data_IF_669568022575
#
_entry.id   IF_669568022575
#
_cell.length_a   1.000
_cell.length_b   1.000
_cell.length_c   1.000
_cell.angle_alpha   90.00
_cell.angle_beta   90.00
_cell.angle_gamma   90.00
#
_symmetry.space_group_name_H-M   'P 1'
#
loop_
_entity.id
_entity.type
_entity.pdbx_description
1 polymer ?
#
# COMPACT_ATOMS: atom_id res chain seq x y z
N UNK A 1 -7.46 -21.71 17.80
CA UNK A 1 -9.22 -22.69 16.79
C UNK A 1 -8.62 -23.38 15.66
N UNK A 2 -9.20 -24.46 15.62
CA UNK A 2 -9.42 -25.27 14.16
C UNK A 2 -9.18 -24.73 12.93
N UNK A 3 -9.86 -23.37 12.78
CA UNK A 3 -9.96 -22.18 12.15
C UNK A 3 -8.58 -21.65 11.55
N UNK A 4 -7.66 -21.75 12.30
CA UNK A 4 -6.07 -21.05 12.81
C UNK A 4 -6.09 -19.74 13.19
N UNK A 5 -7.33 -19.48 13.59
CA UNK A 5 -7.11 -18.04 14.64
C UNK A 5 -6.83 -18.12 15.89
N UNK A 6 -5.42 -17.93 16.09
CA UNK A 6 -4.47 -17.53 17.60
C UNK A 6 -5.53 -16.36 18.38
N UNK A 7 -5.46 -17.15 19.45
CA UNK A 7 -6.33 -16.41 20.31
C UNK A 7 -5.36 -16.43 22.19
N UNK A 8 -5.60 -15.22 22.90
CA UNK A 8 -4.93 -15.59 24.06
C UNK A 8 -5.59 -15.32 25.56
N UNK A 9 -5.22 -15.95 26.61
CA UNK A 9 -6.87 -15.91 27.98
C UNK A 9 -6.52 -14.69 28.51
N UNK A 10 -7.14 -13.77 29.07
CA UNK A 10 -6.87 -12.56 28.94
C UNK A 10 -6.09 -12.45 30.63
N UNK A 11 -6.51 -13.49 31.16
CA UNK A 11 -6.01 -14.09 32.90
C UNK A 11 -4.46 -14.13 32.18
N UNK A 12 -3.65 -14.88 31.34
CA UNK A 12 -2.41 -15.08 30.89
C UNK A 12 -1.70 -13.37 30.89
N UNK A 13 -2.54 -12.82 30.04
CA UNK A 13 -2.33 -11.39 29.16
C UNK A 13 -1.95 -10.58 30.56
N UNK A 14 -3.21 -10.83 31.82
CA UNK A 14 -2.89 -9.72 32.81
C UNK A 14 -1.54 -10.03 33.63
N UNK A 15 -0.83 -11.17 33.57
CA UNK A 15 0.08 -11.54 34.39
C UNK A 15 1.37 -10.77 33.45
N UNK A 16 1.21 -10.95 32.03
CA UNK A 16 2.14 -10.78 31.19
C UNK A 16 2.29 -8.94 31.20
N UNK A 17 1.24 -8.17 31.41
CA UNK A 17 0.91 -6.94 31.46
C UNK A 17 1.34 -5.88 33.11
N UNK A 18 1.77 -7.32 34.14
CA UNK A 18 1.88 -6.55 35.26
C UNK A 18 0.52 -6.10 35.81
N UNK A 19 -0.13 -6.73 35.73
CA UNK A 19 -1.40 -6.51 36.39
C UNK A 19 -1.36 -7.86 38.34
N UNK A 20 -1.60 -7.39 38.98
CA UNK A 20 -1.37 -7.99 40.11
C UNK A 20 -3.31 -8.74 40.10
N UNK A 21 -4.36 -7.12 40.21
CA UNK A 21 -5.77 -7.49 40.43
C UNK A 21 -6.48 -7.45 39.15
N UNK A 22 -7.45 -8.75 39.11
CA UNK A 22 -8.23 -8.99 38.02
C UNK A 22 -9.01 -7.47 37.53
N UNK A 23 -9.65 -6.87 38.75
CA UNK A 23 -10.55 -6.10 38.56
C UNK A 23 -9.94 -4.59 38.32
N UNK A 24 -8.74 -4.04 37.91
CA UNK A 24 -8.07 -3.71 37.56
C UNK A 24 -8.09 -3.60 36.15
N UNK A 25 -7.59 -5.14 35.89
CA UNK A 25 -7.24 -5.18 34.17
C UNK A 25 -8.41 -5.33 33.56
N UNK A 26 -9.27 -5.66 33.88
CA UNK A 26 -11.20 -5.82 33.20
C UNK A 26 -10.99 -4.52 33.56
N UNK A 27 -11.02 -3.23 33.88
CA UNK A 27 -10.97 -2.07 33.22
C UNK A 27 -10.64 -1.34 32.44
N UNK A 28 -9.43 -1.90 32.17
CA UNK A 28 -8.28 -2.52 30.82
C UNK A 28 -8.81 -2.42 29.80
N UNK A 29 -9.55 -3.91 29.66
CA UNK A 29 -10.37 -4.86 28.90
C UNK A 29 -11.30 -3.58 28.03
N UNK A 30 -12.07 -3.21 29.62
CA UNK A 30 -13.54 -2.49 29.14
C UNK A 30 -13.07 -0.92 27.99
N UNK A 31 -11.99 -0.29 28.17
CA UNK A 31 -11.25 0.72 27.59
C UNK A 31 -10.85 -0.05 26.25
N UNK A 32 -10.22 -1.25 26.25
CA UNK A 32 -9.90 -1.72 24.83
C UNK A 32 -11.09 -2.23 23.82
N UNK A 33 -12.04 -2.58 24.43
CA UNK A 33 -13.81 -3.16 23.99
C UNK A 33 -14.22 -2.00 23.41
N UNK A 34 -14.04 -0.79 24.40
CA UNK A 34 -14.55 0.55 23.82
C UNK A 34 -13.64 1.11 22.32
N UNK A 35 -12.71 1.12 22.61
CA UNK A 35 -12.01 1.68 21.76
C UNK A 35 -12.40 0.77 20.54
N UNK A 36 -11.81 -0.77 20.30
CA UNK A 36 -12.46 -1.56 19.43
C UNK A 36 -14.00 -0.88 18.54
N UNK A 37 -15.15 -0.96 19.56
CA UNK A 37 -16.25 -0.15 18.99
C UNK A 37 -16.22 0.85 18.43
N UNK A 38 -15.38 2.03 19.24
CA UNK A 38 -15.65 3.13 18.42
C UNK A 38 -14.66 3.09 16.66
N UNK A 39 -13.34 2.41 16.44
CA UNK A 39 -13.04 1.65 15.52
C UNK A 39 -13.74 1.26 14.19
N UNK A 40 -14.76 0.62 14.59
CA UNK A 40 -16.10 0.11 14.13
C UNK A 40 -15.80 -1.32 13.43
N UNK A 41 -14.78 -1.90 14.72
CA UNK A 41 -14.55 -3.60 15.08
C UNK A 41 -15.51 -3.93 16.01
N UNK A 42 -16.27 -5.60 15.31
CA UNK A 42 -16.91 -5.87 16.21
C UNK A 42 -16.20 -6.40 17.64
N UNK A 43 -16.73 -5.88 18.79
CA UNK A 43 -16.29 -6.48 19.86
C UNK A 43 -16.18 -8.00 19.93
N UNK A 44 -17.65 -8.72 19.45
CA UNK A 44 -17.63 -10.09 19.60
C UNK A 44 -16.79 -11.27 19.03
N UNK A 45 -16.38 -10.65 17.96
CA UNK A 45 -14.87 -11.08 16.81
C UNK A 45 -13.79 -11.10 17.98
N UNK A 46 -13.35 -10.10 18.70
CA UNK A 46 -12.01 -10.18 19.35
C UNK A 46 -12.07 -10.24 21.01
N UNK A 47 -13.34 -10.54 22.04
CA UNK A 47 -13.40 -10.44 22.76
C UNK A 47 -14.47 -11.54 23.22
N UNK A 48 -14.10 -12.86 23.29
CA UNK A 48 -15.19 -13.77 23.94
C UNK A 48 -14.81 -14.32 24.61
N UNK A 49 -16.49 -14.73 25.66
CA UNK A 49 -16.44 -15.06 26.99
C UNK A 49 -16.00 -16.47 26.73
N UNK A 50 -14.94 -16.75 27.68
CA UNK A 50 -14.76 -18.39 27.95
C UNK A 50 -14.91 -18.26 29.45
N UNK A 51 -14.92 -19.80 29.80
CA UNK A 51 -14.71 -20.20 31.35
C UNK A 51 -13.47 -21.18 31.03
N UNK A 52 -12.15 -20.71 31.97
CA UNK A 52 -11.37 -21.49 32.63
C UNK A 52 -11.56 -22.76 33.46
N UNK A 53 -11.32 -24.03 33.53
CA UNK A 53 -10.93 -24.80 34.68
C UNK A 53 -10.01 -24.47 35.53
N UNK A 54 -9.43 -24.27 36.42
CA UNK A 54 -8.58 -24.27 37.24
C UNK A 54 -8.52 -25.18 38.61
N UNK A 55 -7.85 -25.92 38.26
CA UNK A 55 -7.16 -26.34 39.88
C UNK A 55 -7.32 -25.75 41.04
N UNK A 56 -8.13 -26.00 42.29
CA UNK A 56 -8.17 -25.37 43.39
C UNK A 56 -7.08 -26.46 44.06
N UNK A 57 -6.69 -26.34 45.81
CA UNK A 57 -6.01 -27.46 46.23
C UNK A 57 -6.97 -28.76 46.75
N UNK A 58 -6.41 -29.33 46.86
CA UNK A 58 -6.58 -30.98 47.17
C UNK A 58 -7.23 -31.41 45.60
N UNK A 59 -7.00 -30.89 44.64
CA UNK A 59 -7.71 -31.50 43.34
C UNK A 59 -8.46 -31.43 42.62
N UNK A 60 -9.93 -30.82 43.69
CA UNK A 60 -10.52 -30.01 42.86
C UNK A 60 -10.37 -28.92 41.74
N UNK A 61 -11.30 -28.99 40.73
CA UNK A 61 -11.52 -28.07 39.44
C UNK A 61 -12.47 -27.09 39.69
N UNK A 62 -12.01 -25.74 40.03
CA UNK A 62 -12.95 -24.63 39.97
C UNK A 62 -13.62 -24.22 38.16
N UNK A 63 -14.47 -23.76 37.87
CA UNK A 63 -14.67 -23.07 36.91
C UNK A 63 -14.65 -21.23 36.78
N UNK A 64 -13.86 -20.68 36.51
CA UNK A 64 -13.42 -19.41 36.64
C UNK A 64 -14.41 -18.56 34.88
N UNK A 65 -14.48 -17.16 35.44
CA UNK A 65 -14.98 -16.28 34.26
C UNK A 65 -13.38 -16.42 33.38
N UNK A 66 -13.16 -16.42 32.31
CA UNK A 66 -12.09 -15.74 31.45
C UNK A 66 -12.55 -14.93 30.47
N UNK A 67 -11.82 -14.36 29.36
CA UNK A 67 -12.26 -13.79 28.24
C UNK A 67 -10.95 -14.23 27.32
N UNK A 68 -11.47 -14.99 25.91
CA UNK A 68 -10.39 -15.15 25.18
C UNK A 68 -9.78 -13.85 24.12
N UNK A 69 -9.05 -13.48 23.68
CA UNK A 69 -8.26 -12.34 22.96
C UNK A 69 -7.66 -12.71 21.98
N UNK A 70 -8.41 -12.13 20.71
CA UNK A 70 -7.47 -12.27 19.52
C UNK A 70 -6.27 -11.09 19.74
N UNK A 71 -5.14 -11.56 18.37
CA UNK A 71 -4.48 -10.70 18.74
C UNK A 71 -4.33 -8.93 18.52
N UNK A 72 -5.45 -8.96 17.62
CA UNK A 72 -5.75 -7.56 17.65
C UNK A 72 -6.47 -7.09 19.22
N UNK A 73 -7.18 -7.85 19.74
CA UNK A 73 -7.69 -7.20 21.32
C UNK A 73 -6.35 -7.25 22.28
N UNK A 74 -5.66 -8.00 22.48
CA UNK A 74 -3.91 -8.34 22.87
C UNK A 74 -3.45 -6.37 22.32
N UNK A 75 -3.67 -5.94 21.62
CA UNK A 75 -2.88 -5.03 20.77
C UNK A 75 -3.68 -3.46 21.60
N UNK A 76 -4.95 -3.73 21.55
CA UNK A 76 -5.99 -2.79 22.01
C UNK A 76 -6.20 -2.39 23.86
N UNK A 77 -5.58 -3.64 24.33
CA UNK A 77 -5.06 -3.95 25.85
C UNK A 77 -4.07 -3.25 25.94
N UNK A 78 -2.96 -3.45 25.36
CA UNK A 78 -1.65 -2.87 25.52
C UNK A 78 -1.77 -1.29 25.57
N UNK A 79 -2.41 -1.31 24.48
CA UNK A 79 -2.64 0.47 24.14
C UNK A 79 -3.52 1.80 25.14
N UNK A 80 -4.60 0.24 25.53
CA UNK A 80 -5.49 1.23 26.96
C UNK A 80 -4.74 1.01 28.20
N UNK A 81 -3.71 0.48 28.68
CA UNK A 81 -3.31 -0.41 29.70
C UNK A 81 -2.62 1.03 30.63
N UNK A 82 -2.37 0.73 31.46
CA UNK A 82 -2.09 1.69 32.54
C UNK A 82 -0.03 2.13 32.17
N UNK A 83 0.20 3.00 31.75
CA UNK A 83 2.24 3.36 30.98
C UNK A 83 2.78 3.71 32.12
N UNK A 84 2.49 3.84 33.68
CA UNK A 84 3.35 3.74 34.75
C UNK A 84 3.78 2.30 34.92
N UNK A 85 3.52 1.35 34.20
CA UNK A 85 3.74 -0.12 34.22
C UNK A 85 5.00 -0.34 33.35
N UNK A 86 6.11 -0.65 33.50
CA UNK A 86 7.25 -0.98 32.33
C UNK A 86 6.97 -1.91 31.39
N UNK A 87 5.83 -3.05 31.65
CA UNK A 87 5.72 -4.09 31.18
C UNK A 87 4.49 -3.22 29.59
N UNK A 88 3.67 -2.34 30.17
CA UNK A 88 2.74 -1.59 29.57
C UNK A 88 3.05 -0.09 28.22
N UNK A 89 4.28 0.70 28.99
CA UNK A 89 5.50 1.07 28.30
C UNK A 89 6.51 0.45 27.55
N UNK A 90 6.85 -0.39 27.44
CA UNK A 90 7.24 -1.48 26.60
C UNK A 90 6.26 -1.70 25.13
N UNK A 91 5.34 -2.10 25.65
CA UNK A 91 4.75 -2.82 24.90
C UNK A 91 4.25 -1.48 24.10
N UNK A 92 3.46 -0.31 24.22
CA UNK A 92 3.30 0.96 23.65
C UNK A 92 4.35 1.58 22.82
N UNK A 93 5.91 1.64 23.48
CA UNK A 93 7.09 1.54 22.65
C UNK A 93 7.30 0.68 21.53
N UNK A 94 6.87 -0.63 21.62
CA UNK A 94 7.18 -1.38 20.72
C UNK A 94 6.58 -1.60 19.12
N UNK A 95 4.95 -1.10 19.94
CA UNK A 95 3.74 -0.85 18.68
C UNK A 95 4.27 0.81 18.34
N UNK A 96 4.71 1.44 18.75
CA UNK A 96 5.23 2.84 18.19
C UNK A 96 6.01 2.83 16.91
N UNK A 97 7.07 1.91 17.30
CA UNK A 97 8.16 1.73 16.38
C UNK A 97 7.75 0.29 15.27
N UNK A 98 7.30 -0.41 15.67
CA UNK A 98 6.95 -1.24 14.21
C UNK A 98 5.78 -0.46 13.53
N UNK A 99 4.93 0.74 14.15
CA UNK A 99 3.75 1.27 13.04
C UNK A 99 5.15 2.25 12.49
N UNK A 100 5.97 3.13 13.03
CA UNK A 100 7.23 3.41 12.05
C UNK A 100 7.60 2.29 11.08
N UNK A 101 8.21 1.97 11.55
CA UNK A 101 9.04 0.78 10.75
C UNK A 101 7.95 0.49 9.98
N UNK A 102 7.00 0.04 9.71
CA UNK A 102 6.16 -0.02 8.43
C UNK A 102 5.63 0.93 7.37
N UNK A 103 5.52 2.25 7.83
CA UNK A 103 5.13 3.15 7.14
C UNK A 103 6.48 3.65 6.38
N UNK A 104 7.69 3.26 6.92
CA UNK A 104 9.01 3.27 6.08
C UNK A 104 9.07 2.56 5.01
N UNK A 105 8.97 1.35 5.45
CA UNK A 105 8.31 0.15 4.14
C UNK A 105 7.91 0.35 3.31
N UNK A 106 6.33 0.77 3.45
CA UNK A 106 5.36 1.51 2.63
C UNK A 106 5.87 2.60 1.57
N UNK A 107 6.52 3.22 2.16
CA UNK A 107 7.06 4.17 1.36
C UNK A 107 8.45 3.78 0.78
N UNK A 108 9.11 2.59 0.88
CA UNK A 108 10.25 2.32 -0.10
C UNK A 108 10.07 1.26 -1.22
N UNK A 109 8.71 0.96 -1.07
CA UNK A 109 7.51 0.14 -1.73
C UNK A 109 7.20 0.63 -2.80
N UNK A 110 6.59 1.95 -2.46
CA UNK A 110 5.82 2.99 -3.47
C UNK A 110 7.06 3.46 -4.05
N UNK A 111 8.14 3.64 -4.04
CA UNK A 111 9.55 4.25 -4.47
C UNK A 111 9.84 3.57 -5.48
N UNK A 112 10.32 1.97 -4.88
CA UNK A 112 10.65 0.88 -5.66
C UNK A 112 9.58 1.05 -7.14
N UNK A 113 8.62 1.18 -6.66
CA UNK A 113 7.72 0.28 -7.73
C UNK A 113 7.62 1.80 -9.09
N UNK A 114 7.42 3.09 -8.10
CA UNK A 114 7.42 4.17 -9.25
C UNK A 114 9.17 4.05 -10.08
N UNK A 115 10.06 3.35 -9.49
CA UNK A 115 11.48 3.40 -10.11
C UNK A 115 11.15 2.49 -11.22
N UNK A 116 10.57 1.48 -11.00
CA UNK A 116 10.55 0.26 -11.89
C UNK A 116 9.61 0.84 -13.11
N UNK A 117 8.76 1.27 -12.84
CA UNK A 117 7.40 1.86 -13.88
C UNK A 117 8.35 3.27 -14.39
N UNK A 118 9.45 3.77 -14.26
CA UNK A 118 10.07 4.40 -15.17
C UNK A 118 10.94 3.86 -16.25
N UNK A 119 11.85 2.86 -14.66
CA UNK A 119 12.79 2.50 -16.49
C UNK A 119 12.08 1.68 -17.37
N UNK A 120 10.90 0.98 -17.22
CA UNK A 120 9.89 0.33 -18.26
C UNK A 120 9.69 1.29 -19.29
N UNK A 121 8.38 2.37 -18.83
CA UNK A 121 8.90 3.80 -19.95
C UNK A 121 10.04 3.74 -20.28
N UNK A 122 10.80 4.15 -19.87
CA UNK A 122 12.00 4.88 -20.69
C UNK A 122 12.50 3.76 -21.99
N UNK A 123 13.06 2.00 -21.48
CA UNK A 123 12.76 0.82 -22.12
C UNK A 123 12.16 1.07 -23.63
N UNK A 124 10.73 0.99 -23.07
CA UNK A 124 10.19 1.68 -24.40
C UNK A 124 9.93 2.90 -25.19
N UNK A 125 10.26 3.91 -24.46
CA UNK A 125 10.42 4.90 -25.28
C UNK A 125 11.56 4.97 -26.30
N UNK A 126 13.05 3.77 -25.34
CA UNK A 126 14.26 3.86 -26.90
C UNK A 126 13.30 2.85 -27.48
N UNK A 127 12.92 1.75 -27.52
CA UNK A 127 12.22 1.13 -28.64
C UNK A 127 11.75 1.78 -29.82
N UNK A 128 10.55 2.75 -29.28
CA UNK A 128 9.84 3.53 -29.88
C UNK A 128 11.02 3.97 -30.80
N UNK A 129 11.70 4.87 -29.93
CA UNK A 129 12.83 5.91 -31.39
C UNK A 129 13.56 5.01 -31.87
N UNK A 130 13.83 3.37 -31.59
CA UNK A 130 14.47 2.80 -32.70
C UNK A 130 13.43 2.63 -33.66
N UNK A 131 12.63 2.41 -33.60
CA UNK A 131 10.93 1.59 -34.23
C UNK A 131 10.86 3.09 -35.52
N UNK A 132 10.27 4.41 -35.19
CA UNK A 132 10.62 5.53 -35.81
C UNK A 132 11.63 5.88 -36.59
N UNK A 133 13.07 5.78 -35.81
CA UNK A 133 14.57 5.73 -36.97
C UNK A 133 14.56 4.52 -37.99
N UNK A 134 14.22 3.43 -37.50
CA UNK A 134 14.32 2.18 -38.33
C UNK A 134 13.30 2.92 -40.00
N UNK A 135 12.54 3.03 -39.79
CA UNK A 135 11.67 3.36 -40.94
C UNK A 135 11.81 4.77 -40.97
N UNK A 136 12.66 4.94 -41.23
CA UNK A 136 12.96 6.66 -41.86
C UNK A 136 12.24 8.05 -41.90
N UNK A 137 11.84 8.07 -40.61
CA UNK A 137 11.33 8.84 -39.67
C UNK A 137 12.86 9.92 -39.46
N UNK A 138 12.94 11.20 -39.47
CA UNK A 138 14.24 12.48 -39.07
C UNK A 138 13.83 12.90 -37.69
N UNK A 139 14.68 13.36 -36.66
CA UNK A 139 14.58 14.33 -35.57
C UNK A 139 13.21 14.80 -35.32
N UNK A 140 13.11 15.76 -36.39
CA UNK A 140 11.66 16.63 -36.31
C UNK A 140 10.92 15.91 -36.00
N UNK A 141 10.39 14.78 -37.06
CA UNK A 141 9.16 14.22 -36.93
C UNK A 141 9.36 13.12 -35.74
N UNK A 142 10.41 12.67 -35.52
CA UNK A 142 10.37 12.04 -33.75
C UNK A 142 9.83 12.70 -32.93
N UNK A 143 9.96 14.34 -32.59
CA UNK A 143 9.88 15.42 -31.76
C UNK A 143 7.93 15.02 -31.65
N UNK A 144 8.00 15.53 -33.21
CA UNK A 144 6.68 15.29 -33.76
C UNK A 144 5.53 14.21 -33.25
N UNK A 145 6.22 13.22 -33.72
CA UNK A 145 5.14 11.60 -32.95
C UNK A 145 4.73 11.73 -31.17
N UNK A 146 5.84 12.03 -30.76
CA UNK A 146 6.08 11.99 -29.02
C UNK A 146 5.13 13.47 -28.45
N UNK A 147 5.17 14.22 -29.16
CA UNK A 147 4.67 15.58 -29.09
C UNK A 147 2.48 15.44 -28.98
N UNK A 148 2.55 14.35 -30.24
CA UNK A 148 1.08 14.32 -30.46
C UNK A 148 0.87 13.07 -29.74
N UNK A 149 1.19 12.30 -29.29
CA UNK A 149 0.98 11.07 -28.26
C UNK A 149 1.04 11.91 -26.94
N UNK A 150 1.58 12.54 -26.57
CA UNK A 150 1.81 13.26 -25.21
C UNK A 150 0.38 13.94 -25.13
N UNK A 151 0.02 14.92 -26.33
CA UNK A 151 -0.83 15.78 -26.09
C UNK A 151 -2.49 14.76 -26.26
N UNK A 152 -2.32 13.34 -26.58
CA UNK A 152 -3.60 12.22 -26.65
C UNK A 152 -4.08 11.92 -25.56
N UNK A 153 -2.39 11.45 -24.71
CA UNK A 153 -2.63 11.04 -23.37
C UNK A 153 -3.27 12.24 -21.99
N UNK A 154 -2.55 13.46 -22.49
CA UNK A 154 -3.27 14.41 -21.68
C UNK A 154 -4.38 14.74 -21.76
N UNK A 155 -5.35 14.40 -22.80
CA UNK A 155 -6.49 15.35 -23.00
C UNK A 155 -6.40 16.81 -23.75
N UNK A 156 -4.88 16.93 -24.88
CA UNK A 156 -4.75 17.96 -25.48
C UNK A 156 -3.98 18.89 -24.87
N UNK A 157 -3.43 18.51 -23.70
CA UNK A 157 -2.33 19.35 -22.79
C UNK A 157 -0.97 18.97 -23.55
N UNK A 158 -0.07 19.93 -23.48
CA UNK A 158 1.28 19.24 -24.16
C UNK A 158 2.06 19.27 -22.77
N UNK A 159 3.64 18.62 -23.34
CA UNK A 159 4.00 18.12 -22.17
C UNK A 159 4.23 19.25 -21.23
N UNK A 160 4.27 20.68 -21.86
CA UNK A 160 5.15 21.81 -21.24
C UNK A 160 3.68 22.56 -20.35
N UNK A 161 2.40 21.98 -21.06
CA UNK A 161 1.69 22.41 -19.99
C UNK A 161 1.27 22.11 -18.97
N UNK A 162 1.51 20.14 -18.93
CA UNK A 162 1.84 19.47 -18.01
C UNK A 162 2.83 19.91 -17.02
N UNK A 163 3.82 20.21 -17.44
CA UNK A 163 5.35 20.77 -16.81
C UNK A 163 4.50 22.25 -16.32
N UNK A 164 3.94 22.89 -16.15
CA UNK A 164 3.39 24.39 -15.97
C UNK A 164 2.55 23.97 -14.62
N UNK A 165 1.47 22.96 -15.23
CA UNK A 165 0.33 22.47 -13.96
C UNK A 165 0.95 21.91 -12.92
N UNK A 166 1.86 21.00 -12.97
CA UNK A 166 2.71 20.33 -11.59
C UNK A 166 3.85 21.75 -11.22
N UNK A 167 4.06 22.25 -11.95
CA UNK A 167 5.40 23.26 -11.54
C UNK A 167 6.50 23.23 -11.65
N UNK A 168 6.96 21.85 -12.17
CA UNK A 168 8.54 21.51 -12.86
C UNK A 168 8.93 22.57 -13.64
N UNK A 169 10.10 22.94 -12.88
CA UNK A 169 11.13 23.52 -13.47
C UNK A 169 12.09 23.08 -14.12
N UNK A 170 12.85 21.46 -14.01
CA UNK A 170 13.86 20.74 -14.51
C UNK A 170 13.45 19.48 -14.50
N UNK A 171 14.20 18.63 -15.55
CA UNK A 171 13.66 17.37 -15.36
C UNK A 171 12.32 16.50 -16.31
N UNK A 172 12.66 15.84 -16.35
CA UNK A 172 11.72 14.81 -17.10
C UNK A 172 9.98 15.08 -16.61
N UNK A 173 8.80 15.34 -17.22
CA UNK A 173 7.37 15.31 -16.70
C UNK A 173 7.33 13.91 -15.82
N UNK A 174 7.90 12.70 -16.40
CA UNK A 174 7.80 11.51 -16.11
C UNK A 174 8.00 11.59 -14.90
N UNK A 175 8.75 11.90 -14.22
CA UNK A 175 9.08 11.86 -13.02
C UNK A 175 8.34 12.80 -11.87
N UNK A 176 7.49 13.26 -12.27
CA UNK A 176 6.33 13.99 -11.54
C UNK A 176 4.95 13.73 -11.69
N UNK A 177 4.43 12.45 -12.58
CA UNK A 177 3.21 12.18 -12.95
C UNK A 177 2.87 11.18 -11.61
N UNK A 178 1.97 10.61 -11.68
CA UNK A 178 1.39 9.30 -10.92
C UNK A 178 1.75 8.33 -11.35
N UNK A 179 2.09 7.20 -10.46
CA UNK A 179 2.55 5.86 -10.85
C UNK A 179 1.29 5.38 -11.77
N UNK A 180 0.23 5.43 -11.94
CA UNK A 180 -1.08 5.00 -12.69
C UNK A 180 -0.70 5.69 -14.31
N UNK A 181 -0.65 7.08 -14.39
CA UNK A 181 -0.42 7.69 -15.88
C UNK A 181 1.10 7.45 -16.71
N UNK A 182 2.18 7.21 -15.45
CA UNK A 182 3.16 6.16 -16.38
C UNK A 182 3.30 5.39 -16.77
N UNK A 183 2.53 4.43 -15.90
CA UNK A 183 1.88 2.27 -16.29
C UNK A 183 1.09 2.74 -17.59
N UNK A 184 0.02 4.07 -17.81
CA UNK A 184 -1.05 3.77 -19.02
C UNK A 184 0.06 4.88 -20.84
N UNK A 185 1.28 5.61 -19.75
CA UNK A 185 1.99 6.21 -21.10
C UNK A 185 2.89 4.73 -21.45
N UNK A 186 3.28 4.32 -20.75
CA UNK A 186 3.84 3.03 -21.04
C UNK A 186 3.15 1.61 -21.69
N UNK A 187 1.97 1.64 -21.60
CA UNK A 187 1.28 0.59 -21.87
C UNK A 187 0.86 1.37 -23.50
N UNK A 188 0.86 2.69 -23.78
CA UNK A 188 0.23 3.30 -24.98
C UNK A 188 1.79 3.31 -26.08
N UNK A 189 2.93 3.24 -25.17
CA UNK A 189 3.89 3.31 -26.20
C UNK A 189 4.16 1.93 -26.23
N UNK A 190 4.03 0.64 -25.53
CA UNK A 190 4.68 -0.46 -26.47
C UNK A 190 3.45 -1.04 -27.08
N UNK A 191 2.12 -0.63 -26.83
CA UNK A 191 1.03 -0.88 -27.96
C UNK A 191 1.19 0.12 -29.61
N UNK A 192 1.97 1.00 -29.55
CA UNK A 192 2.42 1.35 -30.56
C UNK A 192 3.41 0.97 -31.30
N UNK A 193 4.93 0.28 -30.46
CA UNK A 193 5.90 -0.62 -30.45
C UNK A 193 5.62 -1.62 -31.16
N UNK A 194 4.43 -2.57 -30.70
CA UNK A 194 3.80 -3.85 -31.37
C UNK A 194 3.10 -3.25 -32.35
N UNK A 195 2.09 -2.43 -32.85
CA UNK A 195 1.71 -2.57 -33.77
C UNK A 195 2.40 -1.72 -35.25
N UNK A 196 3.54 -0.91 -35.13
CA UNK A 196 4.49 -0.41 -35.70
C UNK A 196 5.49 -1.92 -36.36
N UNK A 197 5.21 -2.80 -35.98
CA UNK A 197 6.09 -3.85 -36.24
C UNK A 197 5.38 -5.16 -36.71
N UNK A 198 4.33 -5.61 -35.97
CA UNK A 198 3.09 -6.07 -36.65
C UNK A 198 2.21 -5.52 -38.03
N UNK A 199 2.09 -4.39 -37.85
CA UNK A 199 1.94 -4.04 -39.40
C UNK A 199 2.92 -3.54 -40.03
N UNK A 200 3.72 -3.32 -40.22
CA UNK A 200 5.33 -2.68 -40.66
C UNK A 200 5.33 -1.21 -41.12
N UNK A 201 4.22 -0.57 -40.30
CA UNK A 201 4.25 0.48 -40.44
C UNK A 201 5.36 1.67 -40.87
N UNK A 202 5.27 2.55 -42.11
CA UNK A 202 6.38 3.16 -42.67
C UNK A 202 5.94 4.90 -42.41
N UNK A 203 6.96 5.56 -42.07
CA UNK A 203 7.16 7.07 -42.32
C UNK A 203 6.32 7.99 -40.84
N UNK A 204 6.16 8.95 -40.94
CA UNK A 204 5.58 9.75 -39.75
C UNK A 204 4.30 9.78 -39.54
N UNK A 205 3.31 9.99 -41.11
CA UNK A 205 2.02 9.80 -41.16
C UNK A 205 1.26 8.72 -40.00
N UNK A 206 2.08 7.72 -40.68
CA UNK A 206 1.12 6.43 -40.21
C UNK A 206 1.50 6.17 -39.07
N UNK A 207 2.91 6.19 -38.24
CA UNK A 207 3.45 6.29 -36.60
C UNK A 207 2.79 7.07 -35.75
N UNK A 208 2.15 8.41 -36.50
CA UNK A 208 1.73 9.68 -35.59
C UNK A 208 -0.26 8.98 -35.53
N UNK A 209 -0.36 8.63 -36.50
CA UNK A 209 -1.63 8.05 -36.33
C UNK A 209 -2.27 6.75 -35.05
N UNK A 210 -0.99 5.98 -35.41
CA UNK A 210 -1.16 4.96 -34.34
C UNK A 210 -0.55 5.19 -33.08
N UNK A 211 -0.14 6.12 -32.56
CA UNK A 211 0.97 6.80 -31.66
C UNK A 211 -0.32 7.41 -30.63
N UNK A 212 -1.21 7.81 -31.57
CA UNK A 212 -1.93 8.49 -31.34
C UNK A 212 -3.11 8.39 -30.48
N UNK A 213 -3.83 7.24 -31.55
CA UNK A 213 -5.06 6.05 -31.05
C UNK A 213 -4.97 5.28 -29.57
N UNK A 214 -3.49 4.75 -29.70
CA UNK A 214 -3.08 3.93 -28.43
C UNK A 214 -2.47 5.24 -27.67
N UNK A 215 -2.57 6.51 -27.62
CA UNK A 215 -2.37 7.34 -26.63
C UNK A 215 -3.62 7.77 -26.04
N UNK A 216 -4.64 7.68 -26.86
CA UNK A 216 -5.88 7.83 -26.70
C UNK A 216 -7.00 7.24 -25.93
N UNK A 217 -6.20 5.78 -26.12
CA UNK A 217 -7.54 4.56 -25.68
C UNK A 217 -6.76 4.42 -24.37
N UNK A 218 -5.84 4.45 -23.69
CA UNK A 218 -5.47 4.67 -22.36
C UNK A 218 -5.61 4.87 -21.58
#
# INVERSE_FOLDING_TARGET
>A
TDDGVEYWYAREIQRALGYLKWDKFQNVIEKAKSACKSSGNSVQDHFLQAGKMVSIGSGAERKIEDIMLTRYACYLVGMNGDSSKSEIAFAQTYFALQTRKQELLEQRLADMNRLQLREQLKTSEKRLSQNIYERGVDDKGFGRIRSKGDQALFGGNTTEDMKRKYGITSGPLADYLPPVTVAAKNLATEMTNYNVEEKDLQGESAITVEHVENNTSV
#
